data_IF_976398113609
#
_entry.id   IF_976398113609
#
_cell.length_a   1.000
_cell.length_b   1.000
_cell.length_c   1.000
_cell.angle_alpha   90.00
_cell.angle_beta   90.00
_cell.angle_gamma   90.00
#
_symmetry.space_group_name_H-M   'P 1'
#
loop_
_entity.id
_entity.type
_entity.pdbx_description
1 polymer ?
#
# COMPACT_ATOMS: atom_id res chain seq x y z
N UNK A 1 -17.45 -1.86 7.61
CA UNK A 1 -17.09 -1.75 5.52
C UNK A 1 -16.16 -2.20 5.56
N UNK A 2 -15.82 -3.12 4.95
CA UNK A 2 -14.84 -3.80 4.24
C UNK A 2 -14.88 -2.38 2.61
N UNK A 3 -14.12 -1.27 2.57
CA UNK A 3 -13.71 -0.64 1.65
C UNK A 3 -12.80 -1.05 0.43
N UNK A 4 -13.95 -1.74 -0.79
CA UNK A 4 -13.15 -2.46 -1.74
C UNK A 4 -12.30 -1.54 -2.22
N UNK A 5 -10.80 -1.75 -1.36
CA UNK A 5 -9.82 -1.15 -2.33
C UNK A 5 -9.08 -1.80 -3.40
N UNK A 6 -8.92 -1.09 -4.39
CA UNK A 6 -8.33 -1.39 -5.50
C UNK A 6 -7.17 -2.11 -5.11
N UNK A 7 -6.24 -1.66 -4.39
CA UNK A 7 -4.89 -1.47 -3.87
C UNK A 7 -4.98 -2.04 -2.17
N UNK A 8 -4.22 -2.88 -1.46
CA UNK A 8 -4.02 -3.25 -0.72
C UNK A 8 -2.54 -3.14 0.29
N UNK A 9 -2.08 -2.58 1.01
CA UNK A 9 -0.75 -3.14 1.98
C UNK A 9 -0.99 -4.59 2.02
N UNK A 10 0.05 -5.25 2.41
CA UNK A 10 0.85 -6.01 3.32
C UNK A 10 2.21 -6.29 3.05
N UNK A 11 2.18 -6.92 4.24
CA UNK A 11 3.89 -7.76 4.63
C UNK A 11 3.53 -9.48 4.46
N UNK A 12 4.89 -9.75 3.34
CA UNK A 12 5.26 -11.04 3.01
C UNK A 12 6.78 -11.42 3.40
N UNK A 13 7.06 -12.41 3.28
CA UNK A 13 8.64 -12.65 3.18
C UNK A 13 9.54 -11.80 2.37
N UNK A 14 8.96 -11.43 1.51
CA UNK A 14 9.69 -10.39 0.48
C UNK A 14 9.53 -8.93 0.95
N UNK A 15 8.97 -8.66 2.50
CA UNK A 15 9.06 -7.45 3.03
C UNK A 15 7.35 -6.96 2.77
N UNK A 16 7.77 -5.57 2.61
CA UNK A 16 6.09 -4.62 2.67
C UNK A 16 6.06 -4.26 1.02
N UNK A 17 5.11 -4.10 1.00
CA UNK A 17 4.11 -4.37 -0.59
C UNK A 17 2.78 -3.55 -0.95
N UNK A 18 2.83 -3.35 -2.32
CA UNK A 18 1.36 -2.81 -2.50
C UNK A 18 0.45 -4.12 -3.18
N UNK A 19 -0.01 -4.50 -2.91
CA UNK A 19 -0.99 -6.05 -3.85
C UNK A 19 -2.45 -5.45 -4.55
N UNK A 20 -2.82 -5.96 -5.36
CA UNK A 20 -3.85 -5.96 -6.64
C UNK A 20 -4.87 -6.39 -5.35
N UNK A 21 -6.39 -6.18 -6.37
CA UNK A 21 -7.73 -7.02 -5.69
C UNK A 21 -7.30 -8.62 -6.32
N UNK A 22 -6.75 -8.51 -7.40
CA UNK A 22 -6.61 -10.04 -7.81
C UNK A 22 -5.02 -11.06 -7.36
N UNK A 23 -4.64 -10.42 -6.40
CA UNK A 23 -3.63 -10.75 -5.67
C UNK A 23 -2.09 -10.92 -5.73
N UNK A 24 -2.10 -10.05 -7.21
CA UNK A 24 -0.43 -9.64 -8.21
C UNK A 24 0.03 -8.72 -7.21
N UNK A 25 1.57 -8.55 -6.64
CA UNK A 25 2.43 -7.67 -6.33
C UNK A 25 2.03 -6.70 -7.30
N UNK A 26 2.05 -5.39 -7.05
CA UNK A 26 2.26 -3.89 -7.99
C UNK A 26 3.20 -3.44 -7.33
N UNK A 27 3.79 -3.19 -6.45
CA UNK A 27 5.30 -2.76 -5.86
C UNK A 27 5.79 -3.68 -4.98
N UNK A 28 6.77 -3.61 -4.82
CA UNK A 28 7.81 -3.46 -3.73
C UNK A 28 8.16 -2.36 -2.63
N UNK A 29 8.18 -2.57 -1.65
CA UNK A 29 8.56 -1.42 -0.63
C UNK A 29 9.81 -1.89 0.55
N UNK A 30 10.84 -1.08 0.86
CA UNK A 30 11.53 -1.89 1.50
C UNK A 30 11.27 -1.67 2.91
N UNK A 31 9.98 -0.80 3.32
CA UNK A 31 9.68 -0.26 4.76
C UNK A 31 8.00 0.08 4.57
N UNK A 32 7.55 -0.26 5.88
CA UNK A 32 6.14 -0.29 5.97
C UNK A 32 5.38 1.65 5.55
N UNK A 33 6.71 2.65 5.64
CA UNK A 33 6.56 4.26 5.27
C UNK A 33 6.18 4.06 3.62
N UNK A 34 7.41 3.46 2.85
CA UNK A 34 7.35 3.80 1.59
C UNK A 34 6.30 2.87 1.11
N UNK A 35 5.42 1.56 1.76
CA UNK A 35 4.51 1.14 1.25
C UNK A 35 2.63 2.25 1.27
N UNK A 36 3.02 2.76 2.78
CA UNK A 36 1.92 3.64 2.73
C UNK A 36 1.86 5.11 2.03
N UNK A 37 3.12 5.86 1.54
CA UNK A 37 3.20 6.58 0.57
C UNK A 37 2.72 5.69 -0.12
N UNK A 38 3.43 4.72 -1.29
CA UNK A 38 2.79 4.50 -2.72
C UNK A 38 0.88 4.12 -2.77
N UNK A 39 0.72 3.66 -1.68
CA UNK A 39 -0.46 3.42 -1.61
C UNK A 39 -1.33 4.61 -1.54
N UNK A 40 -1.36 6.00 -0.76
CA UNK A 40 -2.06 6.92 -1.00
C UNK A 40 -1.40 7.73 -2.55
N UNK A 41 -0.76 7.76 -3.12
CA UNK A 41 -0.07 8.26 -4.54
C UNK A 41 -1.02 7.16 -5.39
N UNK A 42 -1.02 6.11 -5.41
CA UNK A 42 -1.78 5.00 -6.27
C UNK A 42 -3.89 4.97 -5.95
N UNK A 43 -3.71 5.68 -4.59
CA UNK A 43 -5.14 5.48 -4.39
C UNK A 43 -5.72 7.29 -4.76
N UNK A 44 -4.91 8.37 -5.07
CA UNK A 44 -4.76 9.43 -5.00
C UNK A 44 -5.10 9.82 -3.98
N UNK A 45 -4.75 9.70 -2.81
CA UNK A 45 -5.40 10.14 -0.87
C UNK A 45 -4.67 11.03 -0.82
N UNK A 46 -5.22 12.43 -0.17
CA UNK A 46 -4.42 12.97 0.65
C UNK A 46 -3.54 12.27 1.39
N UNK A 47 -1.95 12.72 1.55
CA UNK A 47 -0.80 12.54 2.68
C UNK A 47 -1.41 13.02 3.39
N UNK A 48 -1.04 12.55 4.52
CA UNK A 48 -1.49 12.59 6.57
C UNK A 48 -0.24 13.91 6.51
N UNK A 49 -0.30 14.66 7.00
CA UNK A 49 0.51 15.44 7.02
C UNK A 49 2.57 14.88 8.45
N UNK A 50 1.75 13.61 8.46
CA UNK A 50 2.73 13.08 9.58
C UNK A 50 1.91 11.40 9.52
N UNK A 51 2.92 10.23 9.04
CA UNK A 51 2.46 8.77 9.37
C UNK A 51 2.78 8.23 10.70
N UNK A 52 2.35 8.64 11.96
CA UNK A 52 3.04 8.58 13.12
C UNK A 52 2.08 7.63 13.46
#
# INVERSE_FOLDING_TARGET
MKQNRKYSIACSGSGWGIWDSEGHKVCSCCTRFHALETLYELMGWNKPSKWY
#
